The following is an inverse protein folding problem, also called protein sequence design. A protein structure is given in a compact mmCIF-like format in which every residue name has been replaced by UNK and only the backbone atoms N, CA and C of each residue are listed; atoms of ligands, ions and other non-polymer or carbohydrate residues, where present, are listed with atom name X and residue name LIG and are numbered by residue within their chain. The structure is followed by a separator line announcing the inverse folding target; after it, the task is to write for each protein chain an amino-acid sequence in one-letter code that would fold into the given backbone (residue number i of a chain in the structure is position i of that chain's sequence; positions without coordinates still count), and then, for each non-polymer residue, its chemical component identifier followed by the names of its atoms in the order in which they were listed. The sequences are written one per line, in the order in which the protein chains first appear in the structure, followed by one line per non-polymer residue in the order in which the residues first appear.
data_IF_816721260626
#
_entry.id   IF_816721260626
#
_cell.length_a   1.000
_cell.length_b   1.000
_cell.length_c   1.000
_cell.angle_alpha   90.00
_cell.angle_beta   90.00
_cell.angle_gamma   90.00
#
_symmetry.space_group_name_H-M   'P 1'
#
loop_
_entity.id
_entity.type
_entity.pdbx_description
1 polymer ?
#
# COMPACT_ATOMS: atom_id res chain seq x y z
N UNK A 1 -0.27 13.93 -8.47
CA UNK A 1 0.02 13.60 -6.96
C UNK A 1 -1.07 12.66 -6.70
N UNK A 2 -0.37 11.54 -6.05
CA UNK A 2 -1.07 9.94 -5.87
C UNK A 2 -1.69 9.82 -4.53
N UNK A 3 -2.94 8.99 -4.71
CA UNK A 3 -3.84 9.12 -3.57
C UNK A 3 -2.99 8.69 -2.16
N UNK A 4 -2.10 7.54 -2.46
CA UNK A 4 -1.54 6.85 -1.38
C UNK A 4 -0.23 8.07 -0.90
N UNK A 5 0.26 8.56 -1.42
CA UNK A 5 0.87 10.07 -1.03
C UNK A 5 0.55 11.19 -0.27
N UNK A 6 -0.51 11.28 -0.66
CA UNK A 6 -1.97 12.36 0.09
C UNK A 6 -1.91 11.29 1.23
N UNK A 7 -2.58 10.34 1.27
CA UNK A 7 -3.02 9.79 2.59
C UNK A 7 -1.68 9.83 3.51
N UNK A 8 -0.77 9.30 3.35
CA UNK A 8 0.75 9.00 4.36
C UNK A 8 0.58 10.07 4.37
N UNK A 9 0.61 11.93 3.96
CA UNK A 9 1.35 13.03 4.21
C UNK A 9 -0.17 13.77 5.38
N UNK A 10 -1.10 13.27 5.06
CA UNK A 10 -2.12 13.70 6.12
C UNK A 10 -3.05 13.03 7.07
N UNK A 11 -1.70 11.75 7.49
CA UNK A 11 -2.03 10.61 8.17
C UNK A 11 -3.40 9.79 8.09
N UNK A 12 -4.31 9.83 6.84
CA UNK A 12 -5.16 9.51 6.77
C UNK A 12 -5.35 7.94 6.23
N UNK A 13 -4.13 7.49 5.59
CA UNK A 13 -3.87 6.19 4.98
C UNK A 13 -4.31 5.03 6.48
N UNK A 14 -3.92 4.99 7.07
CA UNK A 14 -4.10 3.77 8.01
C UNK A 14 -5.08 3.84 8.46
N UNK A 15 -6.36 4.86 9.19
CA UNK A 15 -7.76 5.00 9.11
C UNK A 15 -8.12 4.80 8.10
N UNK A 16 -8.45 4.74 6.50
CA UNK A 16 -8.35 3.93 5.56
C UNK A 16 -8.64 3.28 5.65
N UNK A 17 -7.70 1.96 5.87
CA UNK A 17 -7.01 1.02 5.77
C UNK A 17 -8.25 0.38 6.79
N UNK A 18 -8.00 1.02 8.24
CA UNK A 18 -8.76 0.38 9.14
C UNK A 18 -10.12 0.25 8.62
N UNK A 19 -10.92 1.13 8.04
CA UNK A 19 -12.41 1.32 7.56
C UNK A 19 -12.35 0.07 6.58
N UNK A 20 -11.36 0.01 5.78
CA UNK A 20 -11.89 -0.93 4.54
C UNK A 20 -11.67 -2.32 5.15
N UNK A 21 -10.65 -2.89 5.62
CA UNK A 21 -10.50 -4.06 6.59
C UNK A 21 -11.85 -4.29 7.10
N UNK A 22 -12.19 -3.26 8.33
CA UNK A 22 -13.55 -3.55 8.72
C UNK A 22 -15.00 -3.86 8.07
N UNK A 23 -15.26 -3.36 7.19
CA UNK A 23 -15.42 -3.61 5.40
C UNK A 23 -15.67 -5.20 4.87
N UNK A 24 -14.35 -5.50 5.11
CA UNK A 24 -13.86 -7.03 4.19
C UNK A 24 -14.42 -8.14 4.88
N UNK A 25 -13.93 -8.07 6.69
CA UNK A 25 -13.48 -8.92 7.93
C UNK A 25 -14.95 -9.08 9.09
N UNK A 26 -15.44 -8.12 8.55
CA UNK A 26 -16.35 -7.58 9.58
C UNK A 26 -16.00 -7.81 10.86
N UNK A 27 -14.99 -7.18 11.51
CA UNK A 27 -14.25 -7.08 12.58
C UNK A 27 -13.14 -6.00 12.50
N UNK A 28 -12.75 -5.52 13.81
CA UNK A 28 -11.42 -4.51 13.12
C UNK A 28 -10.29 -5.30 13.51
N UNK A 29 -9.22 -4.48 13.39
CA UNK A 29 -8.02 -5.31 13.06
C UNK A 29 -7.59 -4.93 14.41
N UNK A 30 -6.35 -5.82 14.39
CA UNK A 30 -5.44 -6.32 15.89
C UNK A 30 -4.67 -4.70 16.38
N UNK A 31 -4.84 -4.31 17.21
CA UNK A 31 -3.89 -3.17 17.16
C UNK A 31 -1.94 -3.58 16.73
N UNK A 32 -1.68 -4.37 17.14
CA UNK A 32 -0.56 -5.00 16.25
C UNK A 32 -0.24 -4.78 14.90
N UNK A 33 -1.47 -5.37 14.21
CA UNK A 33 -1.64 -5.05 12.49
C UNK A 33 -1.73 -3.69 12.05
N UNK A 34 -2.54 -2.73 13.21
CA UNK A 34 -2.56 -1.46 12.49
C UNK A 34 -1.06 -0.82 12.84
N UNK A 35 -0.43 -0.97 13.85
CA UNK A 35 0.74 -1.04 13.82
C UNK A 35 1.68 -1.04 13.19
N UNK A 36 1.78 -2.18 12.06
CA UNK A 36 2.85 -2.92 11.44
C UNK A 36 2.28 -1.98 10.63
N UNK A 37 1.20 -1.81 9.74
CA UNK A 37 0.95 -0.92 8.57
C UNK A 37 1.77 0.44 8.86
N UNK A 38 1.10 0.81 10.03
CA UNK A 38 2.05 2.42 10.30
C UNK A 38 3.53 2.17 10.38
N UNK A 39 4.22 1.66 10.36
CA UNK A 39 6.20 1.13 10.44
C UNK A 39 6.20 1.01 9.21
N UNK A 40 5.88 -0.21 8.62
CA UNK A 40 6.15 -0.28 6.95
C UNK A 40 5.88 0.00 5.94
N UNK A 41 4.73 0.82 5.98
CA UNK A 41 3.92 1.91 4.86
C UNK A 41 4.77 3.11 4.99
N UNK A 42 5.08 3.29 5.89
CA UNK A 42 6.20 4.58 6.62
C UNK A 42 7.64 4.02 5.96
N UNK A 43 8.37 3.25 6.18
CA UNK A 43 9.79 2.87 4.96
C UNK A 43 9.30 3.06 4.25
N UNK A 44 8.29 2.02 3.31
CA UNK A 44 7.96 1.97 1.89
C UNK A 44 8.11 3.70 1.45
N UNK A 45 7.39 3.94 1.97
CA UNK A 45 7.00 5.30 1.28
C UNK A 45 8.66 6.32 1.29
N UNK A 46 8.82 6.27 2.20
CA UNK A 46 10.52 6.13 2.44
C UNK A 46 11.31 6.01 1.18
N UNK A 47 11.22 5.15 1.11
CA UNK A 47 11.99 4.20 -0.16
C UNK A 47 11.79 4.84 -0.99
N UNK A 48 10.51 4.70 -1.25
CA UNK A 48 10.24 5.30 -3.00
C UNK A 48 10.20 6.58 -3.09
N UNK A 49 10.41 7.63 -2.48
CA UNK A 49 10.78 9.09 -2.42
C UNK A 49 12.40 8.84 -2.83
N UNK A 50 12.89 8.05 -1.82
CA UNK A 50 14.26 8.14 -2.40
C UNK A 50 15.05 7.40 -3.37
N UNK A 51 14.22 6.88 -3.92
CA UNK A 51 14.27 6.27 -5.23
C UNK A 51 13.57 7.52 -6.61
N UNK A 52 13.20 8.44 -6.33
CA UNK A 52 12.44 8.93 -7.21
C UNK A 52 11.24 8.67 -7.76
N UNK A 53 10.22 7.74 -7.16
CA UNK A 53 9.56 6.88 -7.91
C UNK A 53 8.23 7.52 -6.77
N UNK A 54 8.05 8.55 -6.37
CA UNK A 54 6.91 9.28 -5.47
C UNK A 54 5.77 9.27 -5.85
N UNK A 55 5.88 9.42 -7.28
CA UNK A 55 4.61 9.41 -7.92
C UNK A 55 3.79 8.07 -8.58
N UNK A 56 4.57 6.73 -8.01
CA UNK A 56 4.05 5.51 -8.42
C UNK A 56 2.77 5.47 -7.93
N UNK A 57 1.43 5.08 -8.07
CA UNK A 57 0.27 4.47 -7.70
C UNK A 57 0.64 3.23 -6.73
N UNK A 58 0.07 3.38 -5.57
CA UNK A 58 0.21 2.33 -4.55
C UNK A 58 -0.82 1.75 -4.14
N UNK A 59 -0.89 0.51 -4.34
CA UNK A 59 -2.41 -0.69 -3.89
C UNK A 59 -1.88 -1.03 -2.48
N UNK A 60 -2.87 -0.91 -1.60
CA UNK A 60 -1.49 -1.46 -0.37
C UNK A 60 -3.23 -2.70 -0.12
N UNK A 61 -2.72 -3.13 0.38
CA UNK A 61 -3.66 -5.08 0.96
C UNK A 61 -4.58 -5.39 0.09
N UNK A 62 -3.73 -5.23 -1.41
CA UNK A 62 -4.86 -5.75 -2.31
C UNK A 62 -5.19 -7.47 -2.48
N UNK A 63 -6.37 -7.69 -2.35
CA UNK A 63 -7.29 -8.91 -2.76
C UNK A 63 -6.96 -9.21 -3.84
N UNK A 64 -6.49 -10.90 -3.74
CA UNK A 64 -5.82 -11.94 -5.08
C UNK A 64 -7.38 -12.38 -5.20
N UNK A 65 -8.06 -12.19 -6.89
CA UNK A 65 -8.59 -12.36 -7.39
C UNK A 65 -9.31 -14.03 -7.03
N UNK A 66 -10.65 -14.83 -6.78
CA UNK A 66 -10.77 -16.08 -6.35
C UNK A 66 -9.92 -16.59 -5.38
N UNK A 67 -9.69 -15.52 -4.61
CA UNK A 67 -8.69 -16.03 -3.21
C UNK A 67 -9.05 -15.10 -1.35
N UNK A 68 -8.55 -15.59 -0.70
CA UNK A 68 -8.97 -14.53 0.26
C UNK A 68 -7.72 -14.28 0.51
N UNK A 69 -6.15 -14.37 -0.31
CA UNK A 69 -4.89 -14.17 0.21
C UNK A 69 -4.82 -12.94 -0.53
N UNK A 70 -4.17 -11.58 -0.07
CA UNK A 70 -3.34 -10.35 -0.03
C UNK A 70 -2.03 -9.92 -0.68
N UNK A 71 -2.29 -9.02 -1.43
CA UNK A 71 -0.65 -8.86 -1.86
C UNK A 71 -0.36 -7.53 -0.38
N UNK A 72 0.20 -7.34 0.16
CA UNK A 72 0.81 -6.43 0.85
C UNK A 72 0.63 -5.18 -0.23
N UNK A 73 1.39 -5.12 -0.70
CA UNK A 73 1.32 -3.76 -1.88
C UNK A 73 1.48 -4.20 -3.13
N UNK A 74 1.09 -3.50 -4.26
CA UNK A 74 1.00 -3.54 -5.58
C UNK A 74 1.46 -2.30 -5.95
N UNK A 75 2.65 -1.70 -6.72
CA UNK A 75 3.42 -0.96 -7.22
C UNK A 75 3.18 -0.79 -8.72
N UNK A 76 2.27 -0.15 -9.15
CA UNK A 76 1.79 0.39 -10.31
C UNK A 76 2.38 1.90 -11.16
N UNK A 77 2.74 1.62 -12.61
CA UNK A 77 3.21 2.32 -12.87
C UNK A 77 3.75 1.87 -14.85
N UNK A 78 4.46 2.61 -14.94
CA UNK A 78 4.88 2.84 -16.27
C UNK A 78 6.76 2.15 -16.64
N UNK A 79 6.76 1.22 -17.55
CA UNK A 79 8.47 1.08 -17.73
C UNK A 79 9.13 2.26 -18.18
N UNK A 80 9.99 2.96 -17.71
CA UNK A 80 10.92 3.91 -18.69
C UNK A 80 11.15 3.88 -19.76
N UNK A 81 11.45 2.35 -19.82
CA UNK A 81 12.60 2.84 -21.37
C UNK A 81 11.36 1.97 -22.47
N UNK A 82 10.40 1.13 -22.38
CA UNK A 82 9.44 0.14 -22.95
C UNK A 82 7.61 1.24 -22.91
N UNK A 83 7.78 2.13 -22.14
CA UNK A 83 6.15 2.84 -22.12
C UNK A 83 5.40 1.96 -21.45
N UNK A 84 5.46 0.48 -21.37
CA UNK A 84 4.52 -0.63 -20.87
C UNK A 84 3.70 0.03 -19.76
N UNK A 85 2.69 -1.30 -19.38
CA UNK A 85 2.11 -0.75 -17.88
C UNK A 85 3.31 -2.02 -17.28
N UNK A 86 3.91 -1.50 -15.88
CA UNK A 86 4.74 -1.71 -14.99
C UNK A 86 4.66 -2.44 -13.85
N UNK A 87 4.54 -3.29 -12.98
CA UNK A 87 3.68 -3.96 -12.04
C UNK A 87 4.76 -4.73 -11.18
N UNK A 88 4.82 -4.05 -9.54
CA UNK A 88 5.88 -4.74 -8.41
C UNK A 88 4.57 -5.24 -7.36
N UNK A 89 4.65 -6.65 -7.23
CA UNK A 89 4.30 -6.87 -5.64
C UNK A 89 5.32 -7.05 -5.08
N UNK A 90 5.28 -6.27 -3.42
CA UNK A 90 6.10 -5.90 -2.65
C UNK A 90 5.45 -6.77 -1.21
N UNK A 91 5.86 -7.60 -0.50
CA UNK A 91 5.78 -8.06 0.54
C UNK A 91 6.42 -7.09 1.64
N UNK A 92 5.80 -6.75 2.26
CA UNK A 92 6.48 -6.13 3.61
C UNK A 92 6.86 -7.04 4.96
N UNK A 93 8.04 -6.96 5.72
CA UNK A 93 8.32 -7.56 7.01
C UNK A 93 7.87 -6.80 7.85
N UNK A 94 7.36 -7.82 8.54
CA UNK A 94 6.70 -7.41 10.45
C UNK A 94 7.49 -7.09 11.32
#
# INVERSE_FOLDING_TARGET
MTQFRVQMMDGSLVPTLTTQYRHHMAHNPAPAEVRSWERSLHALSADLIQAGLDDVEVLVEHQLPLTSKRADVVLCGVHPRTGDPSYVVVELKQ
#
